data_IF_084991462557
#
_entry.id   IF_084991462557
#
_cell.length_a   1.000
_cell.length_b   1.000
_cell.length_c   1.000
_cell.angle_alpha   90.00
_cell.angle_beta   90.00
_cell.angle_gamma   90.00
#
_symmetry.space_group_name_H-M   'P 1'
#
loop_
_entity.id
_entity.type
_entity.pdbx_description
1 polymer ?
#
# COMPACT_ATOMS: atom_id res chain seq x y z
N UNK A 1 -1.82 3.17 12.13
CA UNK A 1 -0.62 3.77 11.86
C UNK A 1 -0.15 3.84 10.23
N UNK A 2 0.14 4.95 9.79
CA UNK A 2 0.78 4.99 8.25
C UNK A 2 1.93 5.46 7.95
N UNK A 3 2.56 4.82 6.76
CA UNK A 3 3.88 4.73 7.16
C UNK A 3 3.69 5.37 5.67
N UNK A 4 5.11 6.82 5.93
CA UNK A 4 4.68 7.71 4.49
C UNK A 4 6.19 7.58 4.62
N UNK A 5 6.26 8.28 3.36
CA UNK A 5 8.09 8.30 2.96
C UNK A 5 8.70 9.92 3.92
N UNK A 6 9.49 10.09 4.07
CA UNK A 6 10.24 11.38 4.93
C UNK A 6 10.19 12.41 4.40
N UNK A 7 10.45 12.09 3.05
CA UNK A 7 9.93 13.27 1.89
C UNK A 7 8.63 13.57 1.23
N UNK A 8 7.77 12.68 1.65
CA UNK A 8 6.52 13.05 1.67
C UNK A 8 6.31 14.67 2.20
N UNK A 9 5.52 15.67 1.35
CA UNK A 9 5.17 16.78 1.88
C UNK A 9 3.58 16.64 2.45
N UNK A 10 3.75 17.72 3.54
CA UNK A 10 2.35 17.52 4.53
C UNK A 10 0.65 17.85 3.90
N UNK A 11 0.89 18.63 2.62
CA UNK A 11 0.10 18.45 1.91
C UNK A 11 -0.27 17.41 1.73
N UNK A 12 0.12 16.00 1.02
CA UNK A 12 -0.02 15.08 0.88
C UNK A 12 -0.51 13.81 1.92
N UNK A 13 0.31 14.34 2.67
CA UNK A 13 0.00 13.24 4.76
C UNK A 13 -1.59 13.78 4.78
N UNK A 14 -2.00 15.03 4.63
CA UNK A 14 -2.98 15.99 5.55
C UNK A 14 -4.30 15.13 4.31
N UNK A 15 -3.70 15.06 2.50
CA UNK A 15 -4.74 14.63 1.77
C UNK A 15 -5.14 12.85 2.43
N UNK A 16 -3.95 12.26 2.29
CA UNK A 16 -3.76 10.86 2.75
C UNK A 16 -5.21 10.81 3.96
N UNK A 17 -4.52 11.04 4.74
CA UNK A 17 -5.25 11.65 6.26
C UNK A 17 -6.68 11.77 6.20
N UNK A 18 -7.43 12.95 5.53
CA UNK A 18 -8.62 13.29 5.20
C UNK A 18 -9.46 12.40 4.29
N UNK A 19 -8.68 11.57 3.48
CA UNK A 19 -9.42 10.54 2.60
C UNK A 19 -9.78 9.29 3.46
N UNK A 20 -8.69 8.92 4.60
CA UNK A 20 -8.57 7.65 5.27
C UNK A 20 -10.22 8.18 6.57
N UNK A 21 -10.11 9.57 6.83
CA UNK A 21 -11.03 9.69 8.29
C UNK A 21 -12.30 9.63 7.17
N UNK A 22 -12.48 10.10 6.29
CA UNK A 22 -13.56 10.32 5.90
C UNK A 22 -14.32 9.03 5.16
N UNK A 23 -13.46 8.05 4.67
CA UNK A 23 -14.48 6.82 4.51
C UNK A 23 -14.80 6.27 5.89
N UNK A 24 -14.16 6.25 7.00
CA UNK A 24 -14.67 5.95 8.53
C UNK A 24 -15.46 6.72 8.79
N UNK A 25 -15.57 7.83 9.02
CA UNK A 25 -16.94 8.62 8.91
C UNK A 25 -18.20 8.14 8.20
N UNK A 26 -18.05 7.51 6.94
CA UNK A 26 -19.18 7.52 6.15
C UNK A 26 -19.75 5.99 6.53
N UNK A 27 -18.59 5.12 7.36
CA UNK A 27 -18.89 3.95 7.44
C UNK A 27 -19.78 3.90 8.50
N UNK A 28 -19.23 4.71 9.43
CA UNK A 28 -19.51 4.96 10.32
C UNK A 28 -21.41 5.53 10.73
N UNK A 29 -22.49 5.23 10.57
CA UNK A 29 -23.82 6.17 10.89
C UNK A 29 -24.08 6.23 11.77
N UNK A 30 -23.29 6.68 12.84
CA UNK A 30 -23.39 7.14 14.61
C UNK A 30 -22.09 7.22 14.87
N UNK A 31 -22.35 8.43 16.36
CA UNK A 31 -21.02 8.74 16.83
C UNK A 31 -20.24 7.53 17.13
N UNK A 32 -18.86 7.04 16.65
CA UNK A 32 -18.39 5.95 16.63
C UNK A 32 -16.53 7.06 16.87
N UNK A 33 -16.17 6.59 17.58
CA UNK A 33 -14.81 6.73 17.99
C UNK A 33 -14.18 6.80 16.58
N UNK A 34 -13.25 8.21 16.16
CA UNK A 34 -12.25 8.11 14.75
C UNK A 34 -11.47 7.14 15.46
N UNK A 35 -10.67 6.36 14.58
CA UNK A 35 -9.23 5.63 14.72
C UNK A 35 -8.45 6.65 15.30
N UNK A 36 -7.64 6.44 16.08
CA UNK A 36 -6.49 7.44 16.32
C UNK A 36 -5.32 6.88 15.32
N UNK A 37 -4.80 8.02 14.26
CA UNK A 37 -4.15 7.94 13.26
C UNK A 37 -2.73 8.62 13.25
N UNK A 38 -1.66 8.15 12.87
CA UNK A 38 -0.63 8.64 12.82
C UNK A 38 0.24 8.18 11.92
N UNK A 39 0.97 9.23 11.46
CA UNK A 39 2.00 9.13 10.38
C UNK A 39 3.31 8.92 10.75
N UNK A 40 3.79 7.60 10.64
CA UNK A 40 5.06 7.76 10.70
C UNK A 40 5.81 7.54 9.49
N UNK A 41 7.23 8.81 9.71
CA UNK A 41 7.73 8.91 8.46
C UNK A 41 9.15 8.39 8.58
N UNK A 42 9.28 7.09 7.01
CA UNK A 42 9.94 6.25 7.39
C UNK A 42 10.78 7.05 6.48
N UNK A 43 12.96 6.85 6.87
CA UNK A 43 13.73 6.94 6.01
C UNK A 43 13.61 5.94 4.79
N UNK A 44 13.85 6.53 3.33
CA UNK A 44 13.74 5.86 2.32
C UNK A 44 14.63 5.98 1.60
N UNK A 45 15.77 6.39 1.77
CA UNK A 45 17.42 6.65 1.21
C UNK A 45 17.77 5.19 0.65
N UNK A 46 18.08 4.23 1.65
CA UNK A 46 18.09 2.58 1.39
C UNK A 46 16.72 1.82 1.93
N UNK A 47 16.73 0.71 1.25
CA UNK A 47 15.76 -0.29 1.99
C UNK A 47 16.08 -1.16 3.20
N UNK A 48 17.88 -0.81 3.56
CA UNK A 48 17.94 -1.06 4.98
C UNK A 48 17.53 -0.44 6.38
N UNK A 49 17.25 1.18 5.42
CA UNK A 49 17.14 2.19 6.61
C UNK A 49 15.52 2.06 6.75
N UNK A 50 14.68 1.81 5.74
CA UNK A 50 13.39 1.72 6.22
C UNK A 50 12.80 0.57 6.74
N UNK A 51 13.68 -1.23 6.69
CA UNK A 51 13.58 -2.36 7.25
C UNK A 51 13.40 -1.82 8.70
N UNK A 52 14.64 -1.03 8.96
CA UNK A 52 15.40 -0.59 10.45
C UNK A 52 14.18 -0.33 11.21
N UNK A 53 13.59 0.64 10.20
CA UNK A 53 12.70 1.60 10.83
C UNK A 53 11.10 1.42 11.36
N UNK A 54 10.79 0.24 10.13
CA UNK A 54 9.48 -0.78 10.42
C UNK A 54 10.07 -1.88 11.40
N UNK A 55 11.30 -2.38 11.25
CA UNK A 55 11.24 -3.20 12.49
C UNK A 55 11.33 -2.61 14.40
N UNK A 56 11.55 -1.33 13.99
CA UNK A 56 11.55 -0.93 15.52
C UNK A 56 10.06 -0.86 16.02
N UNK A 57 9.04 -0.69 14.78
CA UNK A 57 7.84 -0.74 15.57
C UNK A 57 7.36 -1.93 16.04
N UNK A 58 7.52 -2.93 15.40
CA UNK A 58 7.40 -4.26 16.04
C UNK A 58 7.87 -4.39 17.25
N UNK A 59 9.08 -4.03 17.48
CA UNK A 59 9.92 -3.97 18.87
C UNK A 59 9.15 -3.59 19.79
N UNK A 60 8.86 -2.54 19.41
CA UNK A 60 7.68 -2.08 21.00
C UNK A 60 6.32 -2.61 20.92
N UNK A 61 6.06 -3.54 21.82
CA UNK A 61 5.68 -4.27 22.01
C UNK A 61 3.83 -3.75 22.57
N UNK A 62 4.25 -2.77 23.73
CA UNK A 62 2.90 -1.86 24.05
C UNK A 62 2.74 -1.23 23.31
N UNK A 63 3.09 -0.21 22.15
CA UNK A 63 2.09 0.69 21.34
C UNK A 63 2.40 -0.01 20.01
N UNK A 64 2.04 -1.10 19.93
CA UNK A 64 1.63 -1.31 18.39
C UNK A 64 0.61 -1.61 17.80
N UNK A 65 0.48 -0.84 16.40
CA UNK A 65 -0.63 -0.29 15.71
C UNK A 65 -1.07 -1.80 15.72
N UNK A 66 -3.13 -1.35 15.86
CA UNK A 66 -3.79 -2.34 14.87
C UNK A 66 -3.80 -2.70 13.91
N UNK A 67 -3.56 -1.34 13.07
CA UNK A 67 -3.71 -1.12 11.54
C UNK A 67 -2.38 -0.59 10.95
N UNK A 68 -1.78 -1.39 10.18
CA UNK A 68 -0.48 -0.85 9.31
C UNK A 68 -0.90 -0.06 7.97
N UNK A 69 -0.73 1.06 7.41
CA UNK A 69 -0.83 1.28 6.07
C UNK A 69 0.56 1.27 5.21
N UNK A 70 0.78 0.45 3.99
CA UNK A 70 1.93 0.60 3.52
C UNK A 70 1.00 1.53 2.41
N UNK A 71 2.41 2.83 2.01
CA UNK A 71 2.07 3.93 1.18
C UNK A 71 3.29 2.79 -0.51
N UNK A 72 3.91 2.14 -0.18
CA UNK A 72 4.89 1.49 -1.35
C UNK A 72 5.24 0.13 -1.24
N UNK A 73 5.62 -0.86 -2.32
CA UNK A 73 5.70 -2.41 -1.82
C UNK A 73 7.22 -2.29 -0.92
N UNK A 74 8.18 -1.18 -0.90
CA UNK A 74 9.22 -1.83 -0.05
C UNK A 74 8.42 -1.52 0.89
N UNK A 75 7.47 -1.00 1.95
CA UNK A 75 7.13 -0.82 3.37
C UNK A 75 6.18 -2.11 3.50
N UNK A 76 5.31 -2.36 2.11
CA UNK A 76 4.69 -3.66 2.54
C UNK A 76 5.40 -4.93 2.98
N UNK A 77 6.79 -4.62 1.73
CA UNK A 77 7.63 -6.47 1.89
C UNK A 77 8.42 -6.17 3.49
N UNK A 78 8.51 -5.26 3.77
CA UNK A 78 9.65 -4.89 5.40
C UNK A 78 8.33 -5.14 6.05
N UNK A 79 7.05 -4.72 6.52
CA UNK A 79 6.38 -4.47 7.37
C UNK A 79 5.26 -6.47 7.78
N UNK A 80 5.15 -7.01 6.34
CA UNK A 80 4.95 -8.00 6.74
C UNK A 80 5.98 -8.78 7.05
N UNK A 81 7.41 -8.99 6.69
CA UNK A 81 8.28 -10.08 7.04
C UNK A 81 8.45 -9.93 8.64
N UNK A 82 8.55 -8.39 8.88
CA UNK A 82 8.57 -7.55 10.51
C UNK A 82 7.52 -8.81 11.54
N UNK A 83 6.79 -8.80 10.98
CA UNK A 83 5.01 -9.43 11.33
C UNK A 83 5.52 -10.76 11.72
N UNK A 84 6.05 -11.53 10.58
CA UNK A 84 6.33 -13.25 10.50
C UNK A 84 7.61 -12.85 11.86
N UNK A 85 9.00 -12.38 11.66
CA UNK A 85 10.03 -12.14 12.37
C UNK A 85 9.71 -12.11 13.96
N UNK A 86 8.92 -11.40 14.14
CA UNK A 86 8.08 -10.82 15.47
C UNK A 86 7.03 -11.43 16.04
N UNK A 87 6.54 -12.84 15.33
CA UNK A 87 5.84 -13.42 15.86
C UNK A 87 3.60 -12.74 16.12
N UNK A 88 3.87 -11.73 15.31
CA UNK A 88 2.74 -10.70 15.05
C UNK A 88 1.66 -11.08 14.27
N UNK A 89 1.84 -11.62 13.31
CA UNK A 89 1.16 -12.37 12.05
C UNK A 89 -0.52 -12.14 12.94
N UNK A 90 -1.39 -11.51 12.31
CA UNK A 90 -2.44 -11.74 12.93
C UNK A 90 -3.23 -10.76 14.25
N UNK A 91 -1.93 -9.99 14.79
CA UNK A 91 -2.41 -8.95 15.39
C UNK A 91 -2.11 -7.15 15.07
N UNK A 92 -1.68 -7.49 13.88
CA UNK A 92 -1.77 -6.31 13.10
C UNK A 92 -2.17 -6.52 12.13
N UNK A 93 -3.28 -5.73 11.85
CA UNK A 93 -3.59 -5.98 10.16
C UNK A 93 -2.90 -4.58 9.27
N UNK A 94 -2.48 -5.32 8.14
CA UNK A 94 -1.41 -4.52 6.92
C UNK A 94 -2.18 -4.75 6.09
N UNK A 95 -2.36 -3.40 5.48
CA UNK A 95 -3.07 -2.76 4.14
C UNK A 95 -1.98 -2.49 3.38
N UNK A 96 -1.72 -3.53 2.27
CA UNK A 96 -0.08 -3.10 1.40
C UNK A 96 -0.37 -2.43 0.32
N UNK A 97 0.59 -2.33 -0.30
CA UNK A 97 0.52 -1.70 -1.74
C UNK A 97 1.51 -1.93 -2.59
N UNK A 98 0.81 -2.24 -4.17
CA UNK A 98 1.53 -3.22 -5.20
C UNK A 98 1.25 -4.46 -4.93
N UNK A 99 0.99 -5.39 -6.12
CA UNK A 99 1.20 -6.89 -6.16
C UNK A 99 2.17 -7.60 -6.62
N UNK A 100 3.17 -7.43 -6.01
CA UNK A 100 4.40 -8.44 -6.56
C UNK A 100 3.85 -9.94 -6.03
N UNK A 101 4.67 -10.99 -6.49
CA UNK A 101 4.21 -12.65 -6.21
C UNK A 101 4.99 -12.34 -5.00
N UNK A 102 5.70 -11.84 -4.11
CA UNK A 102 6.07 -12.03 -2.56
C UNK A 102 5.06 -11.05 -1.72
N UNK A 103 4.34 -10.33 -2.25
CA UNK A 103 3.08 -9.44 -1.43
C UNK A 103 1.55 -10.22 -1.82
N UNK A 104 1.57 -10.88 -3.05
CA UNK A 104 0.15 -11.88 -3.83
C UNK A 104 0.41 -13.14 -2.38
N UNK A 105 1.52 -13.66 -2.60
CA UNK A 105 1.82 -14.74 -1.52
C UNK A 105 1.59 -14.52 -0.18
N UNK A 106 1.98 -13.52 0.08
CA UNK A 106 1.51 -12.80 1.89
C UNK A 106 -0.17 -12.34 2.05
N UNK A 107 -0.74 -11.97 0.91
CA UNK A 107 -2.11 -12.09 1.45
C UNK A 107 -2.51 -12.87 1.05
N UNK A 108 -2.59 -14.36 0.16
CA UNK A 108 -2.93 -15.46 0.25
C UNK A 108 -3.04 -16.19 1.86
N UNK A 109 -1.80 -15.95 2.06
CA UNK A 109 -1.28 -16.29 3.57
C UNK A 109 -2.03 -16.19 4.56
N UNK A 110 -2.94 -14.95 4.19
CA UNK A 110 -3.05 -13.76 5.42
C UNK A 110 -2.39 -13.10 6.23
N UNK A 111 -1.42 -13.15 5.99
CA UNK A 111 -0.18 -12.04 6.78
C UNK A 111 0.00 -10.63 6.38
N UNK A 112 -0.39 -10.31 5.05
CA UNK A 112 -1.04 -8.86 4.90
C UNK A 112 -2.98 -9.15 4.52
N UNK A 113 -3.65 -8.17 5.41
CA UNK A 113 -4.94 -8.46 5.15
C UNK A 113 -5.72 -8.15 4.10
N UNK A 114 -5.08 -7.13 2.70
CA UNK A 114 -5.37 -7.02 1.35
C UNK A 114 -4.08 -5.89 1.25
N UNK A 115 -3.97 -5.72 0.03
CA UNK A 115 -3.01 -4.82 -0.49
C UNK A 115 -4.10 -3.81 -2.15
N UNK A 116 -3.47 -2.81 -2.29
CA UNK A 116 -3.96 -2.48 -3.62
C UNK A 116 -2.80 -2.33 -4.71
N UNK A 117 -3.50 -2.90 -5.77
CA UNK A 117 -2.86 -2.79 -7.26
C UNK A 117 -3.12 -1.74 -8.03
N UNK A 118 -2.35 -1.01 -8.68
CA UNK A 118 -2.43 0.27 -9.81
C UNK A 118 -2.78 -0.37 -11.05
N UNK A 119 -3.47 -0.24 -11.89
CA UNK A 119 -3.47 -0.80 -13.30
C UNK A 119 -1.69 -0.01 -14.11
N UNK A 120 -1.32 -0.87 -14.28
CA UNK A 120 0.65 -0.08 -14.72
C UNK A 120 0.13 -0.05 -16.34
N UNK A 121 -0.75 -0.95 -16.97
CA UNK A 121 -0.59 -0.36 -18.35
C UNK A 121 -1.95 0.34 -18.45
N UNK A 122 -2.55 0.39 -17.82
CA UNK A 122 -3.42 2.11 -18.13
C UNK A 122 -3.03 3.00 -17.88
N UNK A 123 -2.04 2.94 -16.92
CA UNK A 123 -0.75 4.06 -16.25
C UNK A 123 0.08 4.42 -17.16
N UNK A 124 1.20 3.30 -18.15
CA UNK A 124 1.57 3.66 -19.09
C UNK A 124 0.98 4.09 -20.62
N UNK A 125 -0.03 3.75 -20.79
CA UNK A 125 -1.33 4.33 -22.08
C UNK A 125 -1.44 5.91 -21.39
N UNK A 126 -1.89 6.60 -20.76
CA UNK A 126 -2.26 7.44 -19.86
C UNK A 126 -0.60 8.29 -20.34
N UNK A 127 0.66 8.00 -19.83
CA UNK A 127 1.56 8.40 -20.10
C UNK A 127 1.69 9.24 -21.75
N UNK A 128 1.51 7.83 -22.67
CA UNK A 128 1.90 8.47 -23.79
C UNK A 128 1.12 9.23 -24.49
N UNK A 129 -0.38 8.79 -23.82
CA UNK A 129 -1.59 9.91 -24.37
C UNK A 129 -1.41 11.60 -23.52
N UNK A 130 -1.10 11.33 -22.75
CA UNK A 130 0.03 12.98 -22.35
C UNK A 130 1.28 13.82 -22.84
N UNK A 131 1.62 12.38 -23.18
CA UNK A 131 3.35 13.15 -24.16
C UNK A 131 2.77 13.59 -25.25
N UNK A 132 1.44 12.85 -26.24
CA UNK A 132 1.03 13.12 -27.48
C UNK A 132 0.12 14.54 -27.59
N UNK A 133 -0.81 14.84 -26.18
CA UNK A 133 -1.58 15.66 -26.16
C UNK A 133 -0.89 17.07 -25.69
N UNK A 134 0.32 17.18 -25.13
CA UNK A 134 1.23 17.86 -25.01
C UNK A 134 2.06 18.41 -26.12
N UNK A 135 2.98 17.43 -26.92
CA UNK A 135 3.07 17.61 -28.02
C UNK A 135 2.41 18.16 -29.45
N UNK A 136 1.06 17.96 -29.07
CA UNK A 136 0.58 18.89 -30.47
C UNK A 136 -0.43 19.81 -30.02
N UNK A 137 -0.50 20.27 -28.58
CA UNK A 137 -1.03 21.39 -28.29
C UNK A 137 -0.86 22.64 -26.98
N UNK A 138 0.61 21.73 -27.07
CA UNK A 138 1.22 22.61 -25.93
C UNK A 138 0.66 22.37 -24.02
N UNK A 139 -0.22 21.17 -24.18
CA UNK A 139 -0.95 21.39 -22.70
C UNK A 139 -1.24 20.15 -22.80
N UNK A 140 -1.70 19.33 -21.13
CA UNK A 140 -1.91 18.74 -21.27
C UNK A 140 -2.57 18.76 -19.67
N UNK A 141 -3.43 17.31 -19.12
CA UNK A 141 -3.88 16.92 -18.07
C UNK A 141 -2.72 17.30 -16.98
N UNK A 142 -2.83 18.03 -15.46
CA UNK A 142 -2.30 17.73 -14.59
C UNK A 142 -2.31 16.63 -13.83
N UNK A 143 -3.63 16.29 -13.78
CA UNK A 143 -3.75 15.01 -12.95
C UNK A 143 -5.20 14.01 -13.94
N UNK A 144 -4.58 12.94 -14.32
CA UNK A 144 -5.11 11.46 -14.87
C UNK A 144 -5.29 10.68 -13.69
N UNK A 145 -6.59 10.26 -13.80
CA UNK A 145 -6.87 9.11 -12.66
C UNK A 145 -6.34 7.88 -13.19
N UNK A 146 -5.94 6.86 -12.18
CA UNK A 146 -5.58 5.16 -12.69
C UNK A 146 -6.25 4.38 -11.82
N UNK A 147 -6.83 3.54 -12.96
CA UNK A 147 -7.41 2.33 -11.92
C UNK A 147 -6.90 1.83 -10.75
N UNK A 148 -7.42 1.40 -9.91
CA UNK A 148 -7.15 0.56 -8.93
C UNK A 148 -7.97 -0.81 -8.42
N UNK A 149 -7.28 -1.76 -7.56
CA UNK A 149 -8.22 -2.64 -7.60
C UNK A 149 -7.52 -3.20 -5.73
N UNK A 150 -8.59 -3.44 -4.98
CA UNK A 150 -8.34 -4.09 -3.98
C UNK A 150 -8.17 -5.84 -3.78
N UNK A 151 -6.98 -6.04 -3.96
CA UNK A 151 -6.84 -7.42 -3.54
C UNK A 151 -6.48 -7.89 -2.24
N UNK A 152 -7.82 -8.90 -1.80
CA UNK A 152 -7.61 -9.72 -0.89
C UNK A 152 -7.27 -11.58 -0.86
N UNK A 153 -7.35 -12.51 0.22
CA UNK A 153 -6.77 -13.43 -0.19
C UNK A 153 -7.43 -14.47 -1.20
N UNK A 154 -8.93 -14.21 -1.61
CA UNK A 154 -8.88 -15.41 -2.48
C UNK A 154 -8.55 -14.68 -3.63
N UNK A 155 -8.38 -13.43 -4.49
CA UNK A 155 -8.35 -12.76 -5.32
C UNK A 155 -6.56 -12.96 -5.84
N UNK A 156 -6.02 -12.67 -4.54
CA UNK A 156 -4.16 -13.06 -4.67
C UNK A 156 -4.36 -15.05 -5.31
N UNK A 157 -4.43 -15.88 -4.46
CA UNK A 157 -4.96 -16.82 -4.94
C UNK A 157 -5.02 -17.62 -6.16
N UNK A 158 -6.15 -16.99 -6.82
CA UNK A 158 -6.48 -16.66 -8.23
C UNK A 158 -5.41 -15.90 -8.89
N UNK A 159 -4.54 -14.82 -8.98
CA UNK A 159 -3.41 -14.77 -9.80
C UNK A 159 -2.47 -14.85 -9.43
N UNK A 160 -2.30 -15.57 -8.13
CA UNK A 160 -0.65 -16.52 -8.75
C UNK A 160 -1.20 -17.61 -8.96
N UNK A 161 -2.31 -18.37 -9.51
CA UNK A 161 -2.01 -19.45 -10.25
C UNK A 161 -2.28 -19.22 -11.55
N UNK A 162 -2.80 -18.10 -12.08
CA UNK A 162 -2.70 -17.50 -13.06
C UNK A 162 -1.68 -16.93 -13.93
N UNK A 163 -0.55 -16.48 -12.99
CA UNK A 163 1.13 -16.47 -13.10
C UNK A 163 1.73 -17.84 -13.49
N UNK A 164 1.24 -18.80 -12.83
CA UNK A 164 1.88 -20.29 -13.00
C UNK A 164 1.58 -20.77 -14.28
N UNK A 165 0.43 -20.27 -14.64
CA UNK A 165 -0.01 -21.57 -15.68
C UNK A 165 0.67 -20.39 -17.19
N UNK A 166 1.07 -18.89 -17.01
CA UNK A 166 1.52 -18.48 -18.01
C UNK A 166 3.12 -19.11 -18.39
N UNK A 167 3.62 -18.93 -17.30
CA UNK A 167 5.25 -19.46 -16.67
C UNK A 167 5.40 -21.10 -17.06
N UNK A 168 4.16 -21.66 -16.83
CA UNK A 168 4.31 -23.27 -17.73
C UNK A 168 4.18 -23.41 -19.32
N UNK A 169 3.57 -22.21 -19.80
CA UNK A 169 3.25 -22.62 -21.20
C UNK A 169 4.39 -21.52 -22.32
N UNK A 170 5.28 -20.81 -21.55
CA UNK A 170 6.85 -20.94 -22.43
C UNK A 170 7.97 -21.84 -22.56
#
# INVERSE_FOLDING_TARGET
>A
CILADNTMSESKQNLITFAIRDCFSEAEQGEGNLPEMEIRKIDASDAFSAEEAIRDIFMDSQNLPDIMVCLNSVYTQCTYQAAVDYNRVGEVKILGYYSTDAILDAVEKRIIYSTVQVDTQEMGSQCIRALTEYHESGYTSSYVPISTQVIGSAEAKRLLQEAEVEDAGN
#
